data_IF_346894023113
#
_entry.id   IF_346894023113
#
_cell.length_a   1.000
_cell.length_b   1.000
_cell.length_c   1.000
_cell.angle_alpha   90.00
_cell.angle_beta   90.00
_cell.angle_gamma   90.00
#
_symmetry.space_group_name_H-M   'P 1'
#
loop_
_entity.id
_entity.type
_entity.pdbx_description
1 polymer ?
#
# COMPACT_ATOMS: atom_id res chain seq x y z
N UNK A 1 -22.21 -28.59 7.44
CA UNK A 1 -21.12 -28.43 6.18
C UNK A 1 -22.19 -27.25 5.74
N UNK A 2 -22.06 -26.05 6.40
CA UNK A 2 -22.80 -25.15 5.58
C UNK A 2 -21.92 -23.94 5.47
N UNK A 3 -20.68 -24.76 4.93
CA UNK A 3 -19.28 -23.75 4.73
C UNK A 3 -18.93 -23.13 2.95
N UNK A 4 -19.64 -23.08 2.52
CA UNK A 4 -19.02 -22.75 1.14
C UNK A 4 -20.22 -21.63 0.61
N UNK A 5 -21.15 -21.25 0.85
CA UNK A 5 -22.12 -20.21 0.52
C UNK A 5 -21.65 -18.75 0.84
N UNK A 6 -21.55 -19.00 2.49
CA UNK A 6 -20.67 -17.70 3.50
C UNK A 6 -19.62 -16.96 3.47
N UNK A 7 -18.35 -18.00 2.31
CA UNK A 7 -16.92 -17.16 2.21
C UNK A 7 -17.29 -16.18 0.91
N UNK A 8 -18.03 -16.19 0.32
CA UNK A 8 -17.97 -15.49 -0.70
C UNK A 8 -18.61 -14.21 -0.68
N UNK A 9 -17.72 -12.97 -0.35
CA UNK A 9 -18.50 -11.44 -0.45
C UNK A 9 -19.83 -11.52 -0.77
N UNK A 10 -20.39 -10.84 -0.20
CA UNK A 10 -21.86 -10.14 -0.62
C UNK A 10 -21.98 -8.73 -0.30
N UNK A 11 -20.67 -8.10 0.27
CA UNK A 11 -20.92 -6.83 0.69
C UNK A 11 -20.50 -6.15 -0.68
N UNK A 12 -20.98 -4.84 -1.17
CA UNK A 12 -20.87 -4.21 -2.35
C UNK A 12 -20.52 -2.45 -1.54
N UNK A 13 -19.14 -2.28 -1.54
CA UNK A 13 -18.81 -0.57 -1.06
C UNK A 13 -19.32 0.42 -1.91
N UNK A 14 -18.76 1.85 -1.92
CA UNK A 14 -18.75 2.65 -3.13
C UNK A 14 -17.59 3.54 -2.65
N UNK A 15 -16.43 3.32 -3.67
CA UNK A 15 -15.01 4.33 -3.25
C UNK A 15 -15.28 5.41 -3.84
N UNK A 16 -14.32 6.14 -3.11
CA UNK A 16 -14.06 7.46 -3.24
C UNK A 16 -13.05 7.83 -2.77
N UNK A 17 -11.67 9.07 -3.99
CA UNK A 17 -11.02 9.62 -3.57
C UNK A 17 -11.11 11.21 -2.64
N UNK A 18 -10.45 10.49 -1.61
CA UNK A 18 -10.73 11.97 -0.86
C UNK A 18 -9.23 12.15 -0.79
N UNK A 19 -9.37 13.95 -0.86
CA UNK A 19 -8.23 14.61 -0.87
C UNK A 19 -7.28 15.24 0.52
N UNK A 20 -6.39 14.55 1.08
CA UNK A 20 -5.62 15.06 1.95
C UNK A 20 -5.22 16.49 2.31
N UNK A 21 -5.43 16.93 1.49
CA UNK A 21 -5.03 18.43 1.09
C UNK A 21 -6.25 19.10 1.58
N UNK A 22 -7.41 19.14 0.37
CA UNK A 22 -8.53 20.47 0.93
C UNK A 22 -9.74 19.47 1.05
N UNK A 23 -9.77 17.90 0.99
CA UNK A 23 -11.29 17.51 1.37
C UNK A 23 -12.00 16.93 -0.13
N UNK A 24 -11.52 17.49 -0.93
CA UNK A 24 -12.23 17.03 -2.33
C UNK A 24 -12.26 15.82 -2.59
N UNK A 25 -13.75 15.32 -3.06
CA UNK A 25 -14.30 13.69 -3.22
C UNK A 25 -13.99 13.89 -4.39
N UNK A 26 -13.82 12.56 -5.19
CA UNK A 26 -13.97 12.14 -6.38
C UNK A 26 -14.35 10.57 -6.50
N UNK A 27 -15.31 10.51 -7.52
CA UNK A 27 -15.52 8.70 -7.49
C UNK A 27 -14.58 8.13 -8.03
N UNK A 28 -14.07 6.75 -7.33
CA UNK A 28 -13.31 5.73 -8.01
C UNK A 28 -13.62 4.78 -9.30
N UNK A 29 -14.65 5.22 -9.87
CA UNK A 29 -15.01 5.38 -11.56
C UNK A 29 -13.59 6.09 -11.85
N UNK A 30 -13.13 7.08 -11.72
CA UNK A 30 -12.47 8.04 -12.53
C UNK A 30 -10.58 7.61 -11.99
N UNK A 31 -10.10 8.04 -12.79
CA UNK A 31 -8.72 7.66 -12.51
C UNK A 31 -7.75 8.86 -12.51
N UNK A 32 -7.28 9.37 -10.82
CA UNK A 32 -7.16 10.09 -10.33
C UNK A 32 -5.48 10.28 -9.19
N UNK A 33 -4.41 10.49 -9.56
CA UNK A 33 -3.49 10.04 -8.81
C UNK A 33 -3.06 11.55 -7.91
N UNK A 34 -3.48 12.95 -8.37
CA UNK A 34 -3.60 14.19 -7.28
C UNK A 34 -4.50 14.45 -7.84
N UNK A 35 -4.96 15.46 -6.57
CA UNK A 35 -6.28 16.27 -6.60
C UNK A 35 -6.34 17.40 -7.79
N UNK A 36 -7.52 17.54 -8.69
CA UNK A 36 -7.81 18.38 -9.61
C UNK A 36 -7.46 20.01 -8.91
N UNK A 37 -7.83 20.30 -7.71
CA UNK A 37 -8.42 21.38 -7.08
C UNK A 37 -6.75 22.05 -6.31
N UNK A 38 -6.21 20.83 -5.63
CA UNK A 38 -4.94 21.76 -5.16
C UNK A 38 -3.89 20.61 -5.22
N UNK A 39 -3.61 19.98 -6.12
CA UNK A 39 -2.76 18.72 -6.18
C UNK A 39 -2.18 17.68 -5.18
N UNK A 40 -2.93 18.12 -4.07
CA UNK A 40 -3.07 16.69 -2.93
C UNK A 40 -3.05 15.61 -3.36
N UNK A 41 -2.34 14.76 -2.27
CA UNK A 41 -2.75 13.10 -2.42
C UNK A 41 -3.88 12.55 -1.87
N UNK A 42 -4.02 11.43 -2.14
CA UNK A 42 -5.60 11.11 -1.52
C UNK A 42 -5.44 9.87 -0.63
N UNK A 43 -6.30 9.55 0.41
CA UNK A 43 -7.17 8.39 0.23
C UNK A 43 -8.06 7.67 -0.39
N UNK A 44 -7.97 6.44 -0.53
CA UNK A 44 -9.58 5.79 -0.93
C UNK A 44 -10.21 5.74 0.55
N UNK A 45 -11.83 5.60 0.28
CA UNK A 45 -12.90 5.71 1.26
C UNK A 45 -13.66 5.26 1.05
N UNK A 46 -14.48 4.20 1.88
CA UNK A 46 -15.65 3.68 1.33
C UNK A 46 -16.87 4.53 2.24
N UNK A 47 -17.61 5.16 1.51
CA UNK A 47 -18.71 5.33 1.81
C UNK A 47 -19.82 4.82 2.22
N UNK A 48 -19.90 3.67 2.30
CA UNK A 48 -20.77 2.79 2.88
C UNK A 48 -20.14 1.96 4.18
N UNK A 49 -19.14 1.95 3.96
CA UNK A 49 -17.85 1.28 5.09
C UNK A 49 -18.74 1.17 6.38
N UNK A 50 -19.30 2.24 7.10
CA UNK A 50 -20.47 2.15 8.02
C UNK A 50 -21.04 0.95 8.30
N UNK A 51 -21.78 0.26 7.04
CA UNK A 51 -22.61 -0.80 6.71
C UNK A 51 -21.85 -2.11 7.66
N UNK A 52 -20.23 -2.07 7.28
CA UNK A 52 -19.89 -3.05 7.49
C UNK A 52 -19.95 -4.18 9.27
N UNK A 53 -20.18 -2.49 9.95
CA UNK A 53 -20.50 -2.53 11.53
C UNK A 53 -22.03 -2.97 11.98
N UNK A 54 -22.63 -3.40 10.85
CA UNK A 54 -23.79 -4.65 11.15
C UNK A 54 -23.59 -5.94 11.32
N UNK A 55 -22.33 -6.45 11.07
CA UNK A 55 -21.43 -7.56 11.20
C UNK A 55 -20.74 -7.53 12.40
N UNK A 56 -20.60 -7.94 13.35
CA UNK A 56 -19.76 -8.23 14.08
C UNK A 56 -18.40 -8.15 14.03
N UNK A 57 -17.58 -7.70 14.55
CA UNK A 57 -15.82 -8.01 15.25
C UNK A 57 -15.52 -9.03 15.39
N UNK A 58 -16.15 -9.75 15.89
CA UNK A 58 -16.06 -11.77 15.96
C UNK A 58 -16.26 -12.33 14.87
N UNK A 59 -17.49 -12.13 14.41
CA UNK A 59 -17.72 -12.60 12.67
C UNK A 59 -17.04 -12.05 11.95
N UNK A 60 -16.57 -11.37 11.92
CA UNK A 60 -15.30 -10.55 11.23
C UNK A 60 -14.12 -11.50 10.84
N UNK A 61 -13.87 -11.96 12.68
CA UNK A 61 -12.52 -12.32 12.48
C UNK A 61 -12.79 -14.22 11.84
N UNK A 62 -13.75 -15.07 12.33
CA UNK A 62 -13.90 -15.75 12.14
C UNK A 62 -14.31 -15.89 10.66
N UNK A 63 -14.79 -15.17 9.62
CA UNK A 63 -14.39 -14.88 8.36
C UNK A 63 -13.16 -14.64 7.10
N UNK A 64 -12.65 -14.32 7.75
CA UNK A 64 -11.10 -13.52 7.53
C UNK A 64 -10.66 -15.12 7.70
N UNK A 65 -10.24 -15.53 9.41
CA UNK A 65 -9.15 -16.72 10.01
C UNK A 65 -10.07 -17.88 8.64
N UNK A 66 -11.26 -18.31 8.27
CA UNK A 66 -11.98 -19.28 7.37
C UNK A 66 -11.71 -18.65 5.83
N UNK A 67 -11.39 -18.12 5.59
CA UNK A 67 -10.49 -17.59 4.09
C UNK A 67 -9.02 -17.64 4.27
N UNK A 68 -8.41 -17.52 5.20
CA UNK A 68 -7.00 -17.63 5.57
C UNK A 68 -6.59 -19.11 4.71
N UNK A 69 -7.46 -20.33 4.86
CA UNK A 69 -7.17 -21.73 4.35
C UNK A 69 -8.28 -21.77 3.14
N UNK A 70 -8.74 -20.79 2.40
CA UNK A 70 -9.30 -20.42 1.03
C UNK A 70 -8.73 -21.10 0.08
N UNK A 71 -8.91 -21.61 -1.26
CA UNK A 71 -8.44 -21.52 -2.16
C UNK A 71 -9.04 -21.24 -3.58
N UNK A 72 -10.20 -20.42 -2.92
CA UNK A 72 -10.69 -19.79 -3.53
C UNK A 72 -9.92 -18.28 -4.48
N UNK A 73 -9.43 -18.54 -5.98
CA UNK A 73 -8.74 -17.26 -6.61
C UNK A 73 -8.81 -15.79 -6.24
N UNK A 74 -10.59 -15.41 -5.51
CA UNK A 74 -10.56 -14.34 -5.48
C UNK A 74 -10.43 -13.68 -4.26
N UNK A 75 -10.16 -14.78 -2.99
CA UNK A 75 -9.86 -14.52 -1.61
C UNK A 75 -8.69 -15.07 -1.49
N UNK A 76 -7.99 -15.66 -2.17
CA UNK A 76 -6.36 -15.30 -2.00
C UNK A 76 -5.42 -14.43 -1.78
N UNK A 77 -4.33 -14.32 -1.05
CA UNK A 77 -3.61 -13.35 -1.27
C UNK A 77 -4.33 -12.16 -0.34
N UNK A 78 -4.32 -10.49 -0.39
CA UNK A 78 -4.92 -9.54 0.16
C UNK A 78 -6.02 -9.62 0.06
N UNK A 79 -6.81 -10.25 -0.92
CA UNK A 79 -8.21 -10.37 -1.21
C UNK A 79 -8.93 -10.68 0.03
N UNK A 80 -8.29 -11.93 0.67
CA UNK A 80 -8.71 -12.76 1.83
C UNK A 80 -9.77 -11.71 2.62
N UNK A 81 -9.26 -10.36 2.60
CA UNK A 81 -9.75 -9.00 3.23
C UNK A 81 -11.20 -8.24 2.36
N UNK A 82 -11.70 -8.93 1.70
CA UNK A 82 -11.89 -8.15 0.15
C UNK A 82 -13.17 -7.26 0.72
N UNK A 83 -14.00 -7.41 1.63
CA UNK A 83 -15.01 -6.06 1.82
C UNK A 83 -13.75 -4.55 2.54
N UNK A 84 -12.70 -4.60 2.65
CA UNK A 84 -11.56 -3.58 3.46
C UNK A 84 -11.06 -2.92 2.34
N UNK A 85 -10.64 -3.90 1.23
CA UNK A 85 -9.55 -3.59 -0.11
C UNK A 85 -10.28 -3.51 -1.03
N UNK A 86 -11.41 -4.33 -1.59
CA UNK A 86 -11.93 -4.17 -3.17
C UNK A 86 -13.15 -4.64 -3.19
N UNK A 87 -13.80 -3.89 -2.37
CA UNK A 87 -15.61 -3.78 -1.94
C UNK A 87 -16.42 -3.37 -3.39
N UNK A 88 -15.85 -2.57 -4.18
CA UNK A 88 -16.08 -2.85 -5.58
C UNK A 88 -15.99 -3.33 -6.66
N UNK A 89 -15.13 -4.00 -6.71
CA UNK A 89 -14.43 -5.10 -7.76
C UNK A 89 -14.87 -6.11 -7.84
N UNK A 90 -15.02 -6.80 -9.01
CA UNK A 90 -15.85 -8.02 -9.41
C UNK A 90 -14.53 -8.94 -8.84
N UNK A 91 -15.19 -10.40 -8.99
CA UNK A 91 -14.05 -11.43 -8.50
C UNK A 91 -13.26 -11.80 -9.71
N UNK A 92 -14.15 -11.46 -10.91
CA UNK A 92 -13.16 -11.35 -12.33
C UNK A 92 -11.79 -11.06 -12.09
N UNK A 93 -12.31 -9.72 -12.08
CA UNK A 93 -11.27 -8.78 -11.78
C UNK A 93 -10.29 -8.94 -10.75
N UNK A 94 -9.90 -9.73 -9.77
CA UNK A 94 -8.94 -10.15 -9.31
C UNK A 94 -7.82 -10.21 -9.90
N UNK A 95 -6.70 -9.91 -9.53
CA UNK A 95 -5.27 -10.04 -9.42
C UNK A 95 -4.54 -10.04 -8.25
N UNK A 96 -4.57 -11.90 -8.31
CA UNK A 96 -3.12 -12.12 -6.93
C UNK A 96 -2.46 -13.37 -7.27
N UNK A 97 -1.09 -12.95 -7.53
CA UNK A 97 0.19 -14.01 -7.77
C UNK A 97 0.49 -14.83 -6.73
N UNK A 98 -0.52 -14.36 -6.00
CA UNK A 98 0.31 -14.71 -4.65
C UNK A 98 0.65 -13.95 -3.15
N UNK A 99 0.71 -12.44 -3.26
CA UNK A 99 0.94 -11.82 -2.54
C UNK A 99 0.16 -12.16 -1.06
N UNK A 100 0.75 -11.52 -0.15
CA UNK A 100 0.24 -11.36 1.49
C UNK A 100 0.39 -13.09 1.77
N UNK A 101 0.09 -13.15 3.20
CA UNK A 101 0.03 -14.42 3.93
C UNK A 101 1.78 -14.41 4.53
N UNK A 102 2.17 -13.58 4.26
CA UNK A 102 3.84 -13.64 4.46
C UNK A 102 3.82 -13.63 5.79
N UNK A 103 5.26 -15.05 6.05
CA UNK A 103 5.47 -15.60 7.25
C UNK A 103 5.78 -14.26 8.12
N UNK A 104 5.52 -14.62 9.59
CA UNK A 104 5.73 -14.19 10.86
C UNK A 104 7.35 -15.04 11.83
N UNK A 105 8.29 -14.42 11.37
CA UNK A 105 9.51 -14.85 11.73
C UNK A 105 9.95 -14.54 13.45
N UNK A 106 9.80 -15.35 14.18
CA UNK A 106 10.31 -14.91 15.29
C UNK A 106 11.78 -15.09 15.88
N UNK A 107 12.13 -13.89 16.62
CA UNK A 107 13.51 -14.00 16.76
C UNK A 107 14.71 -14.88 17.60
N UNK A 108 15.64 -15.05 17.36
CA UNK A 108 16.20 -15.87 17.99
C UNK A 108 16.16 -15.89 19.83
N UNK A 109 16.43 -16.26 20.51
CA UNK A 109 16.60 -16.06 22.21
C UNK A 109 17.72 -14.96 22.66
N UNK A 110 19.03 -15.02 21.74
CA UNK A 110 19.97 -14.15 21.83
C UNK A 110 19.74 -12.59 21.22
N UNK A 111 18.51 -12.64 20.38
CA UNK A 111 17.99 -11.35 20.14
C UNK A 111 17.30 -10.71 20.77
N UNK A 112 16.14 -11.71 21.23
CA UNK A 112 15.22 -11.20 22.23
C UNK A 112 15.62 -10.92 23.50
N UNK A 113 17.15 -11.80 24.09
CA UNK A 113 17.37 -11.33 25.24
C UNK A 113 18.56 -10.02 25.25
N UNK A 114 19.00 -9.26 24.14
CA UNK A 114 19.94 -8.14 23.76
C UNK A 114 18.68 -7.02 23.68
N UNK A 115 17.23 -7.56 23.17
CA UNK A 115 16.07 -6.43 23.25
C UNK A 115 15.68 -6.41 24.36
N UNK A 116 15.46 -7.05 25.26
CA UNK A 116 14.83 -7.34 26.31
C UNK A 116 13.15 -7.66 25.79
N UNK A 117 12.67 -7.79 25.07
CA UNK A 117 11.40 -8.05 25.15
C UNK A 117 11.50 -9.47 23.24
N UNK A 118 10.18 -9.98 23.82
CA UNK A 118 9.53 -11.02 22.25
C UNK A 118 9.92 -10.28 21.17
N UNK A 119 10.58 -10.62 20.10
CA UNK A 119 10.64 -10.28 18.59
C UNK A 119 10.33 -11.06 17.57
N UNK A 120 9.15 -10.21 16.35
CA UNK A 120 9.31 -11.04 15.85
C UNK A 120 9.69 -10.20 14.25
N UNK A 121 9.87 -10.78 12.60
CA UNK A 121 10.21 -10.33 11.52
C UNK A 121 8.47 -10.81 10.85
N UNK A 122 7.70 -9.83 10.11
CA UNK A 122 7.34 -10.15 9.36
C UNK A 122 7.58 -9.90 8.05
N UNK A 123 8.27 -11.08 7.27
CA UNK A 123 8.95 -11.45 6.61
C UNK A 123 8.48 -10.93 5.11
N UNK A 124 7.79 -9.79 4.69
CA UNK A 124 7.98 -9.14 3.30
C UNK A 124 8.70 -9.71 1.75
N UNK A 125 9.49 -10.14 2.21
CA UNK A 125 10.51 -10.36 0.97
C UNK A 125 10.04 -11.54 0.11
N UNK A 126 8.75 -12.80 1.33
CA UNK A 126 8.20 -13.60 0.63
C UNK A 126 7.09 -13.17 -0.38
N UNK A 127 7.22 -12.15 -0.83
CA UNK A 127 5.71 -12.05 -2.11
C UNK A 127 6.71 -12.42 -3.11
N UNK A 128 5.74 -12.25 -3.99
CA UNK A 128 6.55 -12.97 -5.45
C UNK A 128 7.39 -11.91 -6.07
N UNK A 129 7.65 -10.50 -5.99
CA UNK A 129 8.44 -10.14 -6.11
C UNK A 129 9.62 -9.76 -5.18
N UNK A 130 9.42 -10.58 -4.65
CA UNK A 130 10.50 -10.45 -3.03
C UNK A 130 10.32 -8.76 -2.16
N UNK A 131 9.11 -8.14 -2.30
CA UNK A 131 8.38 -6.09 -1.70
C UNK A 131 7.69 -6.87 -1.06
N UNK A 132 6.80 -5.94 0.03
CA UNK A 132 5.36 -5.43 0.15
C UNK A 132 4.62 -4.66 -1.06
N UNK A 133 5.75 -3.88 -1.72
CA UNK A 133 5.08 -3.35 -2.82
C UNK A 133 3.78 -4.18 -3.50
N UNK A 134 3.77 -5.59 -3.54
CA UNK A 134 3.12 -7.12 -4.13
C UNK A 134 1.12 -6.53 -3.86
N UNK A 135 1.82 -6.15 -2.59
CA UNK A 135 0.43 -5.78 -1.83
C UNK A 135 -0.52 -4.98 -2.49
N UNK A 136 0.49 -3.52 -3.09
CA UNK A 136 -0.43 -2.36 -3.40
C UNK A 136 -0.38 -2.80 -5.27
N UNK A 137 0.66 -3.31 -5.39
CA UNK A 137 0.22 -3.71 -6.99
C UNK A 137 -1.03 -4.96 -7.02
N UNK A 138 -1.37 -5.70 -6.47
CA UNK A 138 -2.32 -6.71 -6.39
C UNK A 138 -3.65 -5.50 -6.25
N UNK A 139 -4.36 -4.62 -5.50
CA UNK A 139 -4.90 -4.07 -5.13
C UNK A 139 -5.01 -3.16 -6.55
N UNK A 140 -4.15 -2.07 -7.05
CA UNK A 140 -3.85 -1.71 -8.40
C UNK A 140 -4.62 -2.20 -9.46
N UNK A 141 -4.03 -3.17 -9.90
CA UNK A 141 -3.90 -4.11 -10.94
C UNK A 141 -5.43 -4.80 -11.07
N UNK A 142 -5.79 -5.20 -10.09
CA UNK A 142 -7.57 -5.22 -10.08
C UNK A 142 -8.36 -4.13 -10.03
N UNK A 143 -8.26 -3.27 -9.86
CA UNK A 143 -8.78 -1.91 -10.48
C UNK A 143 -8.53 -1.24 -12.03
N UNK A 144 -7.32 -1.61 -11.92
CA UNK A 144 -6.83 -1.32 -13.41
C UNK A 144 -7.69 -2.36 -14.52
N UNK A 145 -7.88 -3.46 -14.29
CA UNK A 145 -8.59 -4.53 -14.77
C UNK A 145 -10.52 -4.48 -14.75
N UNK A 146 -11.02 -3.77 -13.20
CA UNK A 146 -12.71 -3.19 -13.94
C UNK A 146 -11.96 -2.09 -14.23
N UNK A 147 -10.99 -1.02 -14.45
CA UNK A 147 -11.35 0.49 -15.13
C UNK A 147 -11.03 -0.03 -16.55
N UNK A 148 -10.64 -0.66 -17.17
CA UNK A 148 -10.56 -1.21 -18.09
C UNK A 148 -12.03 -2.08 -18.97
N UNK A 149 -12.65 -2.43 -18.32
CA UNK A 149 -14.22 -3.06 -18.39
C UNK A 149 -15.00 -1.73 -18.28
N UNK A 150 -14.65 -1.48 -17.15
CA UNK A 150 -15.86 0.01 -16.87
C UNK A 150 -15.95 1.07 -18.10
N UNK A 151 -14.54 0.94 -18.59
CA UNK A 151 -14.57 2.46 -19.79
C UNK A 151 -14.26 1.61 -20.57
N UNK A 152 -14.48 0.43 -21.42
CA UNK A 152 -14.33 -0.24 -22.41
C UNK A 152 -13.02 0.10 -23.42
N UNK A 153 -11.58 0.27 -22.60
CA UNK A 153 -10.64 0.31 -23.36
C UNK A 153 -9.64 -0.98 -23.75
N UNK A 154 -9.75 -0.47 -24.94
CA UNK A 154 -9.00 -1.78 -25.60
C UNK A 154 -7.49 -2.07 -25.00
N UNK A 155 -7.20 -0.67 -24.46
CA UNK A 155 -5.47 -1.28 -24.54
C UNK A 155 -5.22 -0.13 -23.35
N UNK A 156 -4.37 -0.23 -22.19
CA UNK A 156 -3.82 0.66 -20.68
C UNK A 156 -1.89 0.36 -20.74
N UNK A 157 -1.72 1.33 -20.43
CA UNK A 157 -0.57 1.64 -20.27
C UNK A 157 -0.11 1.83 -19.02
N UNK A 158 0.74 0.99 -18.44
CA UNK A 158 1.14 1.10 -16.94
C UNK A 158 2.32 1.95 -16.98
N UNK A 159 2.66 2.72 -16.05
CA UNK A 159 4.18 3.86 -16.04
C UNK A 159 4.22 3.41 -14.93
N UNK A 160 5.87 3.86 -14.23
CA UNK A 160 6.58 3.73 -13.31
C UNK A 160 7.78 4.42 -13.68
N UNK A 161 7.99 5.46 -12.57
CA UNK A 161 9.72 5.57 -12.20
C UNK A 161 10.40 5.10 -10.65
N UNK A 162 11.26 4.00 -10.85
CA UNK A 162 11.51 3.29 -10.12
C UNK A 162 13.23 2.57 -10.50
N UNK A 163 13.70 2.91 -9.89
CA UNK A 163 15.23 1.92 -9.82
C UNK A 163 15.02 0.63 -9.06
N UNK A 164 13.64 0.52 -8.46
CA UNK A 164 14.32 -0.88 -7.18
C UNK A 164 12.65 -1.53 -7.33
N UNK A 165 11.81 -1.72 -6.05
CA UNK A 165 11.06 -2.47 -5.93
C UNK A 165 9.63 -2.27 -6.94
N UNK A 166 9.32 -1.12 -6.78
CA UNK A 166 8.14 -0.76 -7.37
C UNK A 166 8.03 -0.99 -8.86
N UNK A 167 9.59 -0.95 -9.50
CA UNK A 167 9.65 -1.31 -11.06
C UNK A 167 9.50 -2.82 -11.15
N UNK A 168 10.15 -3.52 -10.47
CA UNK A 168 9.93 -5.18 -10.02
C UNK A 168 8.89 -5.55 -9.89
N UNK A 169 7.64 -4.87 -9.38
CA UNK A 169 6.77 -5.13 -8.63
C UNK A 169 5.52 -4.80 -9.96
N UNK A 170 5.57 -4.09 -10.60
CA UNK A 170 4.84 -2.98 -11.52
C UNK A 170 4.88 -3.89 -12.01
N UNK A 171 6.13 -4.26 -13.05
CA UNK A 171 6.55 -4.99 -14.56
C UNK A 171 6.07 -6.51 -13.91
N UNK A 172 6.05 -7.02 -13.13
CA UNK A 172 5.69 -8.52 -13.10
C UNK A 172 3.72 -8.96 -12.95
N UNK A 173 3.22 -7.68 -12.24
CA UNK A 173 2.20 -7.77 -12.33
C UNK A 173 0.88 -7.10 -13.61
N UNK A 174 1.81 -6.69 -14.34
CA UNK A 174 1.71 -6.40 -15.74
C UNK A 174 1.90 -7.62 -16.73
N UNK A 175 2.92 -8.46 -16.24
CA UNK A 175 3.11 -9.39 -17.18
C UNK A 175 1.74 -11.00 -16.54
N UNK A 176 1.90 -11.18 -15.32
CA UNK A 176 0.73 -11.40 -14.72
C UNK A 176 -0.54 -11.25 -15.72
N UNK A 177 -0.65 -9.91 -15.68
CA UNK A 177 -2.18 -10.12 -15.90
C UNK A 177 -2.27 -10.11 -18.07
N UNK A 178 -1.15 -9.49 -18.78
CA UNK A 178 -0.96 -9.98 -19.83
C UNK A 178 -1.79 -8.69 -20.79
N UNK A 179 -2.22 -9.56 -21.80
CA UNK A 179 -2.86 -8.13 -23.04
C UNK A 179 -4.06 -7.93 -22.08
N UNK A 180 -4.33 -6.88 -21.99
CA UNK A 180 -4.18 -5.78 -22.95
C UNK A 180 -3.45 -5.00 -22.10
N UNK A 181 -2.56 -5.25 -21.25
CA UNK A 181 -2.10 -4.11 -20.31
C UNK A 181 -0.74 -4.51 -20.67
N UNK A 182 0.17 -2.97 -20.74
CA UNK A 182 1.80 -2.78 -20.99
C UNK A 182 2.14 -1.93 -20.16
N UNK A 183 3.79 -2.96 -19.32
CA UNK A 183 4.13 -1.79 -18.45
C UNK A 183 5.32 -1.43 -19.29
N UNK A 184 5.64 0.24 -19.03
CA UNK A 184 6.85 1.43 -19.20
C UNK A 184 7.23 1.40 -17.85
N UNK A 185 8.49 1.27 -17.69
CA UNK A 185 9.42 1.72 -16.60
C UNK A 185 10.45 2.75 -17.38
N UNK A 186 10.21 4.07 -16.51
CA UNK A 186 11.30 5.01 -16.88
C UNK A 186 12.50 4.80 -15.71
N UNK A 187 13.75 5.40 -16.08
CA UNK A 187 15.17 5.12 -15.59
C UNK A 187 15.73 6.21 -15.69
N UNK A 188 16.52 6.76 -14.67
CA UNK A 188 17.66 7.79 -15.33
C UNK A 188 18.91 6.90 -15.96
N UNK A 189 19.53 7.61 -16.58
CA UNK A 189 20.22 7.23 -17.92
C UNK A 189 21.95 6.83 -17.10
N UNK A 190 22.29 5.57 -17.26
CA UNK A 190 23.28 5.14 -16.12
C UNK A 190 23.13 5.26 -15.13
N UNK A 191 22.65 5.72 -14.06
CA UNK A 191 22.30 5.10 -12.87
C UNK A 191 21.84 3.90 -12.32
N UNK A 192 21.52 2.96 -13.02
CA UNK A 192 20.77 2.23 -12.71
C UNK A 192 21.79 0.80 -12.54
N UNK A 193 21.79 -0.40 -11.36
CA UNK A 193 22.64 -1.34 -11.78
C UNK A 193 22.01 -2.53 -12.55
N UNK A 194 22.39 -3.50 -13.75
CA UNK A 194 21.93 -4.87 -13.86
C UNK A 194 20.68 -5.50 -13.11
N UNK A 195 21.40 -5.59 -11.94
CA UNK A 195 20.52 -6.26 -10.87
C UNK A 195 18.64 -5.18 -11.05
N UNK A 196 18.84 -3.91 -10.61
CA UNK A 196 17.48 -3.37 -10.84
C UNK A 196 17.14 -3.35 -11.86
N UNK A 197 18.00 -3.81 -13.00
CA UNK A 197 17.20 -3.84 -13.96
C UNK A 197 16.37 -5.65 -14.72
N UNK A 198 16.97 -6.13 -13.65
CA UNK A 198 16.96 -7.86 -14.23
C UNK A 198 15.26 -8.37 -13.90
N UNK A 199 14.66 -7.63 -13.08
CA UNK A 199 13.52 -7.97 -12.78
C UNK A 199 12.18 -7.16 -13.27
N UNK A 200 12.38 -5.87 -13.96
CA UNK A 200 11.73 -5.55 -15.11
C UNK A 200 11.53 -6.15 -16.75
N UNK A 201 13.27 -5.96 -16.77
CA UNK A 201 13.49 -6.30 -17.84
C UNK A 201 12.97 -8.85 -18.60
N UNK A 202 12.82 -9.12 -17.34
CA UNK A 202 13.05 -10.48 -17.23
C UNK A 202 11.40 -10.82 -17.74
N UNK A 203 10.55 -10.10 -16.68
CA UNK A 203 8.92 -9.62 -16.98
C UNK A 203 8.42 -9.06 -18.32
N UNK A 204 9.14 -8.67 -19.21
CA UNK A 204 8.98 -7.75 -20.55
C UNK A 204 8.39 -6.43 -20.17
N UNK A 205 8.86 -5.74 -19.27
CA UNK A 205 8.44 -4.32 -19.40
C UNK A 205 9.18 -3.69 -20.08
N UNK A 206 8.89 -2.30 -20.94
CA UNK A 206 9.61 -1.77 -21.93
C UNK A 206 10.50 -0.79 -20.39
N UNK A 207 11.75 -0.71 -20.54
CA UNK A 207 12.43 0.19 -20.10
C UNK A 207 12.96 0.88 -20.93
N UNK A 208 12.63 2.68 -20.74
CA UNK A 208 13.36 3.03 -21.23
C UNK A 208 14.26 4.51 -19.97
N UNK A 209 15.25 4.25 -20.43
CA UNK A 209 16.32 5.41 -19.92
C UNK A 209 16.25 6.92 -20.25
N UNK A 210 16.28 7.79 -19.66
CA UNK A 210 15.96 9.56 -19.94
C UNK A 210 17.32 10.31 -19.33
N UNK A 211 17.53 10.67 -19.70
CA UNK A 211 18.91 11.78 -19.60
C UNK A 211 18.11 12.63 -18.05
N UNK A 212 19.57 12.66 -16.94
CA UNK A 212 18.71 13.78 -15.79
C UNK A 212 18.87 13.03 -14.69
N UNK A 213 17.75 13.31 -13.56
CA UNK A 213 18.07 12.41 -12.17
C UNK A 213 16.39 11.80 -12.27
N UNK A 214 15.97 11.07 -11.31
CA UNK A 214 14.84 10.30 -10.64
C UNK A 214 14.00 11.27 -11.25
N UNK A 215 14.16 12.52 -10.38
CA UNK A 215 13.15 13.35 -10.30
C UNK A 215 12.32 13.96 -12.33
N UNK A 216 13.51 14.20 -12.80
CA UNK A 216 12.90 14.54 -14.45
C UNK A 216 12.06 13.06 -14.96
N UNK A 217 12.49 11.75 -14.69
CA UNK A 217 11.60 10.60 -14.88
C UNK A 217 10.13 10.83 -14.15
N UNK A 218 10.16 11.09 -13.24
CA UNK A 218 8.81 11.26 -12.03
C UNK A 218 7.87 12.80 -13.06
N UNK A 219 8.57 13.53 -13.69
CA UNK A 219 7.78 14.45 -14.13
C UNK A 219 7.57 13.72 -15.32
N UNK A 220 8.12 13.55 -16.17
CA UNK A 220 7.84 12.76 -17.39
C UNK A 220 6.63 11.27 -17.34
N UNK A 221 6.67 10.72 -15.89
CA UNK A 221 5.54 10.16 -16.08
C UNK A 221 4.16 10.49 -15.25
N UNK A 222 4.62 11.87 -14.68
CA UNK A 222 3.41 12.31 -14.45
C UNK A 222 2.25 13.15 -15.62
N UNK A 223 3.60 13.59 -16.31
CA UNK A 223 2.85 14.17 -17.42
C UNK A 223 2.17 13.43 -18.29
N UNK A 224 2.79 12.34 -18.62
CA UNK A 224 2.13 11.07 -19.37
C UNK A 224 0.50 10.95 -18.49
N UNK A 225 0.81 10.47 -17.40
CA UNK A 225 -0.70 10.04 -16.63
C UNK A 225 -1.92 10.98 -16.32
N UNK A 226 -1.40 12.40 -16.66
CA UNK A 226 -1.85 13.98 -16.51
C UNK A 226 -2.78 14.09 -18.29
N UNK A 227 -2.00 13.45 -19.18
CA UNK A 227 -2.79 13.82 -20.98
C UNK A 227 -3.04 12.58 -21.22
N UNK A 228 -2.87 11.62 -20.48
CA UNK A 228 -3.10 10.34 -21.80
C UNK A 228 -3.71 9.48 -20.51
N UNK A 229 -4.01 8.17 -21.48
CA UNK A 229 -5.55 6.89 -20.26
C UNK A 229 -3.93 6.18 -20.09
N UNK A 230 -3.14 6.48 -19.11
CA UNK A 230 -1.76 5.79 -18.79
C UNK A 230 -1.97 5.43 -17.39
N UNK A 231 -2.20 4.42 -16.57
CA UNK A 231 -1.74 4.12 -14.97
C UNK A 231 -0.61 4.66 -14.43
N UNK A 232 -0.55 5.27 -14.14
CA UNK A 232 0.25 6.08 -12.84
C UNK A 232 0.38 5.11 -11.63
N UNK A 233 2.13 4.12 -11.53
CA UNK A 233 1.79 2.99 -10.58
C UNK A 233 3.12 3.06 -9.51
N UNK A 234 3.18 4.59 -9.26
CA UNK A 234 3.69 5.39 -8.22
C UNK A 234 3.28 5.55 -7.02
N UNK A 235 4.31 6.12 -5.96
CA UNK A 235 3.82 6.34 -4.28
C UNK A 235 2.31 7.53 -4.50
N UNK A 236 2.28 7.76 -5.29
CA UNK A 236 0.80 8.64 -5.98
C UNK A 236 -0.49 7.83 -5.60
N UNK A 237 -0.42 6.58 -6.66
CA UNK A 237 -1.74 5.90 -6.83
C UNK A 237 -2.24 5.49 -4.95
N UNK A 238 -3.39 6.06 -5.08
CA UNK A 238 -4.17 5.61 -4.11
C UNK A 238 -4.67 3.65 -3.79
N UNK A 239 -4.72 3.35 -4.90
CA UNK A 239 -4.81 1.66 -4.85
C UNK A 239 -3.97 0.87 -4.10
N UNK A 240 -2.59 1.35 -4.78
CA UNK A 240 -1.46 0.61 -3.97
C UNK A 240 -1.61 0.89 -2.40
N UNK A 241 -2.00 2.47 -1.73
CA UNK A 241 -1.57 2.37 -0.58
C UNK A 241 -3.35 1.48 0.07
N UNK A 242 -4.17 1.32 -0.12
CA UNK A 242 -5.61 0.70 -0.07
C UNK A 242 -5.07 -1.01 -0.12
N UNK A 243 -4.09 -1.55 -0.97
CA UNK A 243 -3.58 -2.72 -0.88
C UNK A 243 -2.91 -3.36 0.51
N UNK A 244 -1.73 -2.27 0.37
CA UNK A 244 -0.75 -2.20 1.64
C UNK A 244 -1.37 -2.26 2.94
N UNK A 245 -2.99 -1.79 3.21
CA UNK A 245 -3.33 -1.94 4.88
C UNK A 245 -3.38 -3.43 4.77
N UNK A 246 -3.40 -4.06 4.80
CA UNK A 246 -3.50 -5.67 4.45
C UNK A 246 -2.62 -6.43 4.97
N UNK A 247 -0.94 -5.55 5.33
CA UNK A 247 -0.23 -5.89 6.27
C UNK A 247 -0.47 -5.44 7.85
N UNK A 248 -1.26 -5.04 8.13
CA UNK A 248 -1.68 -4.66 9.55
C UNK A 248 -3.11 -5.63 9.51
N UNK A 249 -3.71 -6.32 8.52
CA UNK A 249 -4.88 -6.79 8.89
C UNK A 249 -4.22 -8.37 9.16
N UNK A 250 -2.95 -8.84 8.61
CA UNK A 250 -1.77 -10.03 8.99
C UNK A 250 -1.29 -9.95 10.20
N UNK A 251 -0.88 -8.70 10.44
CA UNK A 251 -0.48 -8.35 12.08
C UNK A 251 -1.56 -9.21 12.63
N UNK A 252 -2.58 -8.42 12.51
CA UNK A 252 -3.51 -8.10 13.81
C UNK A 252 -4.09 -9.96 13.55
N UNK A 253 -3.96 -10.50 12.87
CA UNK A 253 -4.67 -11.60 12.75
C UNK A 253 -3.22 -12.89 13.43
N UNK A 254 -2.25 -12.86 12.91
CA UNK A 254 -1.12 -13.24 13.89
C UNK A 254 -1.53 -13.39 15.06
N UNK A 255 -1.41 -11.96 15.61
CA UNK A 255 -1.45 -11.74 16.95
C UNK A 255 -3.27 -12.00 17.31
N UNK A 256 -3.37 -13.25 17.36
CA UNK A 256 -4.70 -13.24 17.07
C UNK A 256 -6.13 -12.48 17.59
N UNK A 257 -5.72 -11.38 17.05
CA UNK A 257 -6.84 -10.02 16.74
C UNK A 257 -6.41 -9.50 18.46
N UNK A 258 -5.47 -9.78 18.68
CA UNK A 258 -4.99 -9.02 20.42
C UNK A 258 -3.97 -7.97 19.96
N UNK A 259 -4.43 -7.23 19.32
CA UNK A 259 -3.02 -5.64 19.01
C UNK A 259 -2.61 -4.79 20.45
N UNK A 260 -3.39 -4.46 21.88
CA UNK A 260 -2.95 -3.53 22.27
C UNK A 260 -1.51 -3.74 22.74
N UNK A 261 -0.83 -4.75 22.81
CA UNK A 261 0.35 -4.76 23.72
C UNK A 261 1.73 -5.44 22.37
N UNK A 262 1.19 -4.65 21.12
CA UNK A 262 2.23 -5.21 20.05
C UNK A 262 2.48 -3.73 19.66
N UNK A 263 3.80 -3.56 19.64
CA UNK A 263 5.07 -2.17 19.01
C UNK A 263 4.79 -2.90 17.32
N UNK A 264 4.76 -1.95 16.51
CA UNK A 264 4.95 -2.04 15.14
C UNK A 264 5.51 -1.45 14.71
N UNK A 265 7.19 -1.91 14.37
CA UNK A 265 8.37 -0.87 14.04
C UNK A 265 8.20 -0.98 12.06
N UNK A 266 8.00 0.10 11.56
CA UNK A 266 8.10 0.55 10.33
C UNK A 266 9.11 1.19 9.67
N UNK A 267 9.73 0.75 8.63
CA UNK A 267 11.15 1.16 7.87
C UNK A 267 10.07 2.68 7.15
N UNK A 268 10.26 4.03 6.98
CA UNK A 268 9.71 5.49 6.23
C UNK A 268 10.39 5.32 5.24
N UNK A 269 10.36 5.62 3.85
CA UNK A 269 10.84 5.85 2.70
C UNK A 269 9.55 7.42 2.34
N UNK A 270 9.13 6.94 1.47
CA UNK A 270 7.70 7.75 1.01
C UNK A 270 6.31 8.06 1.98
N UNK A 271 7.14 7.44 2.65
CA UNK A 271 5.81 7.62 4.15
C UNK A 271 4.21 6.81 3.40
N UNK A 272 4.46 5.77 2.56
CA UNK A 272 3.18 5.16 2.03
C UNK A 272 2.83 3.71 2.19
N UNK A 273 3.87 2.97 2.89
CA UNK A 273 3.38 1.72 3.85
C UNK A 273 3.14 2.10 5.47
N UNK A 274 3.38 3.00 5.75
CA UNK A 274 2.98 3.46 7.36
C UNK A 274 1.66 4.18 7.18
N UNK A 275 1.54 4.81 6.02
CA UNK A 275 0.13 5.82 6.05
C UNK A 275 -0.80 3.96 5.47
N UNK A 276 -0.24 3.21 5.05
CA UNK A 276 -1.29 2.26 4.92
C UNK A 276 -1.64 1.33 6.16
N UNK A 277 -0.23 0.77 6.61
CA UNK A 277 -0.61 0.39 8.04
C UNK A 277 -1.59 0.46 9.45
N UNK A 278 -1.15 2.04 9.46
CA UNK A 278 -2.16 2.82 10.05
C UNK A 278 -3.64 2.86 10.19
N UNK A 279 -3.40 3.32 8.64
CA UNK A 279 -5.41 3.39 7.98
C UNK A 279 -5.75 1.64 8.41
N UNK A 280 -5.11 0.80 7.88
CA UNK A 280 -5.43 -0.50 8.27
C UNK A 280 -5.50 -1.09 9.60
N UNK A 281 -5.14 -0.32 10.25
CA UNK A 281 -5.56 -0.32 11.94
C UNK A 281 -6.56 0.04 12.47
N UNK A 282 -6.36 1.28 12.32
CA UNK A 282 -7.75 2.07 12.30
C UNK A 282 -9.45 2.01 11.81
N UNK A 283 -9.27 1.15 10.24
CA UNK A 283 -10.27 0.26 9.89
C UNK A 283 -10.40 -0.56 10.91
N UNK A 284 -9.83 -1.78 11.34
CA UNK A 284 -10.28 -2.75 12.11
C UNK A 284 -10.81 -2.55 13.32
N UNK A 285 -10.09 -1.61 13.91
CA UNK A 285 -10.80 -1.10 14.81
C UNK A 285 -12.09 -0.14 14.80
N UNK A 286 -12.25 0.69 14.02
CA UNK A 286 -13.72 1.25 13.93
C UNK A 286 -14.67 -0.14 13.83
N UNK A 287 -14.37 -1.41 12.91
CA UNK A 287 -15.15 -2.76 12.95
C UNK A 287 -15.39 -3.61 14.34
N UNK A 288 -14.64 -3.16 15.46
CA UNK A 288 -14.17 -3.73 16.29
C UNK A 288 -13.91 -4.84 16.67
N UNK A 289 -13.02 -5.29 15.21
CA UNK A 289 -12.38 -6.57 15.04
C UNK A 289 -11.12 -6.79 15.72
N UNK A 290 -10.71 -5.62 16.32
CA UNK A 290 -9.30 -5.48 17.15
C UNK A 290 -9.94 -4.31 18.29
N UNK A 291 -9.86 -4.65 19.58
CA UNK A 291 -10.38 -3.73 20.70
C UNK A 291 -9.13 -2.77 21.12
N UNK A 292 -8.35 -2.75 20.76
CA UNK A 292 -7.03 -1.78 21.34
C UNK A 292 -6.32 -1.67 19.99
N UNK A 293 -5.41 -0.62 19.40
CA UNK A 293 -4.55 -0.39 18.86
C UNK A 293 -3.59 -0.02 19.22
N UNK A 294 -2.59 -1.19 17.91
CA UNK A 294 -1.37 -1.61 18.91
C UNK A 294 -0.06 0.00 18.35
N UNK A 295 1.02 -0.18 19.39
CA UNK A 295 2.07 1.16 18.91
C UNK A 295 2.77 1.03 17.57
N UNK A 296 2.67 1.93 16.95
CA UNK A 296 3.41 1.92 15.48
C UNK A 296 4.37 2.94 15.43
N UNK A 297 5.83 2.56 15.17
CA UNK A 297 6.99 3.31 15.20
C UNK A 297 7.57 3.44 13.43
N UNK A 298 7.89 4.55 13.64
CA UNK A 298 8.52 4.78 12.17
C UNK A 298 9.27 4.89 12.30
N UNK A 299 10.10 4.28 11.42
CA UNK A 299 11.85 4.66 11.27
C UNK A 299 12.50 5.00 10.22
N UNK A 300 13.13 6.39 10.39
CA UNK A 300 13.79 6.61 9.12
C UNK A 300 15.46 7.01 9.48
N UNK A 301 16.16 6.61 8.07
CA UNK A 301 17.45 6.95 8.29
C UNK A 301 17.79 8.28 8.49
N UNK A 302 18.56 8.76 9.64
CA UNK A 302 19.23 9.69 10.19
C UNK A 302 19.76 11.07 8.64
N UNK A 303 19.90 10.03 7.12
CA UNK A 303 20.53 10.38 6.13
C UNK A 303 19.66 11.18 5.73
N UNK A 304 17.71 10.84 6.34
CA UNK A 304 16.45 11.14 5.41
C UNK A 304 15.76 11.10 6.22
N UNK A 305 15.43 12.05 7.07
CA UNK A 305 15.00 11.77 8.50
C UNK A 305 13.57 13.49 8.25
N UNK A 306 13.05 13.76 7.31
CA UNK A 306 12.19 14.78 7.32
C UNK A 306 10.66 14.13 8.09
N UNK A 307 9.96 13.39 8.21
CA UNK A 307 8.78 12.90 9.33
C UNK A 307 9.49 12.98 10.48
N UNK A 308 10.50 12.62 11.10
CA UNK A 308 11.18 11.97 12.33
C UNK A 308 11.39 14.14 12.66
N UNK A 309 11.93 14.50 12.13
CA UNK A 309 12.19 15.84 12.29
C UNK A 309 11.03 16.63 12.69
N UNK A 310 9.74 16.67 12.13
CA UNK A 310 8.79 17.29 12.32
C UNK A 310 7.88 16.39 13.53
N UNK A 311 7.64 15.69 13.86
CA UNK A 311 7.20 14.67 14.89
C UNK A 311 8.65 14.89 16.12
N UNK A 312 9.62 15.13 16.16
CA UNK A 312 9.91 15.45 17.36
C UNK A 312 9.75 16.99 17.62
N UNK A 313 9.47 17.92 17.04
CA UNK A 313 9.29 19.00 17.30
C UNK A 313 8.04 19.31 18.08
N UNK A 314 7.98 20.27 19.47
CA UNK A 314 6.94 20.35 20.31
C UNK A 314 5.66 20.71 19.14
N UNK A 315 4.44 20.08 19.40
CA UNK A 315 3.14 20.10 18.42
C UNK A 315 2.79 21.77 18.13
N UNK A 316 2.97 22.55 18.67
CA UNK A 316 2.67 24.10 17.98
C UNK A 316 3.72 24.70 17.28
N UNK A 317 5.35 23.90 17.01
CA UNK A 317 6.04 24.21 16.49
C UNK A 317 6.12 23.44 15.37
N UNK A 318 5.37 22.45 14.79
CA UNK A 318 5.80 21.68 13.75
C UNK A 318 5.52 22.17 12.76
N UNK A 319 6.89 22.20 11.58
CA UNK A 319 6.46 22.50 10.16
C UNK A 319 7.22 21.83 9.46
N UNK A 320 6.79 21.02 8.75
CA UNK A 320 7.23 20.30 7.67
C UNK A 320 8.46 20.87 6.50
N UNK A 321 9.56 20.39 6.30
CA UNK A 321 10.54 20.80 5.58
C UNK A 321 10.82 19.85 5.44
N UNK A 322 11.11 19.67 4.08
CA UNK A 322 12.30 18.65 2.73
C UNK A 322 13.78 18.66 3.41
N UNK A 323 14.26 17.48 3.33
CA UNK A 323 15.42 17.36 3.86
C UNK A 323 16.52 16.76 1.99
N UNK A 324 17.93 17.73 2.63
CA UNK A 324 18.69 16.60 1.14
C UNK A 324 19.33 15.45 1.93
N UNK A 325 18.98 14.95 1.31
CA UNK A 325 19.25 13.45 1.30
C UNK A 325 21.29 12.96 0.90
N UNK A 326 21.89 11.97 2.18
CA UNK A 326 23.29 12.15 2.15
C UNK A 326 23.10 10.56 2.05
N UNK A 327 24.32 10.22 1.82
CA UNK A 327 24.36 8.76 1.69
C UNK A 327 24.41 7.71 3.11
N UNK A 328 23.54 6.36 2.34
CA UNK A 328 22.71 5.08 3.64
C UNK A 328 22.71 4.00 3.20
N UNK A 329 23.25 3.30 4.12
CA UNK A 329 22.85 1.86 3.46
C UNK A 329 21.06 1.50 3.16
N UNK A 330 20.67 2.72 4.31
CA UNK A 330 18.92 2.09 3.52
C UNK A 330 19.09 3.07 2.21
N UNK A 331 19.23 2.26 0.83
CA UNK A 331 18.91 3.07 -0.20
C UNK A 331 17.40 3.36 -0.55
N UNK A 332 16.74 2.62 -0.43
CA UNK A 332 15.27 2.79 -0.63
C UNK A 332 14.52 3.39 0.44
N UNK A 333 14.91 3.44 1.56
CA UNK A 333 14.26 4.83 1.89
C UNK A 333 15.21 6.44 2.29
N UNK A 334 16.08 6.40 1.35
CA UNK A 334 16.62 7.85 1.12
C UNK A 334 15.62 8.92 0.63
N UNK A 335 14.88 9.30 0.78
CA UNK A 335 13.70 9.79 0.71
C UNK A 335 13.42 11.59 1.30
N UNK A 336 14.10 12.78 0.98
CA UNK A 336 13.67 13.93 1.32
C UNK A 336 13.08 14.35 1.71
N UNK A 337 11.76 14.45 0.49
CA UNK A 337 10.02 14.75 0.15
C UNK A 337 9.54 13.24 0.31
N UNK A 338 9.13 12.80 1.37
CA UNK A 338 7.76 11.79 1.22
C UNK A 338 6.64 12.11 0.79
N UNK A 339 6.15 11.33 -0.67
CA UNK A 339 4.86 12.03 -1.08
C UNK A 339 4.00 11.63 -0.06
N UNK A 340 3.68 10.79 0.59
CA UNK A 340 2.35 10.33 1.45
C UNK A 340 2.39 10.58 2.83
N UNK A 341 3.87 11.95 3.10
CA UNK A 341 3.24 12.89 4.34
C UNK A 341 1.75 13.58 4.77
N UNK A 342 1.03 13.95 3.84
CA UNK A 342 -0.02 14.20 4.07
C UNK A 342 -1.19 13.41 4.96
N UNK A 343 -1.11 12.11 4.02
CA UNK A 343 -1.51 11.12 4.65
C UNK A 343 -0.91 10.58 6.04
N UNK A 344 0.00 10.96 6.12
CA UNK A 344 0.47 10.47 7.47
C UNK A 344 0.38 11.11 8.81
N UNK A 345 0.37 12.09 8.37
CA UNK A 345 -0.30 13.83 9.18
C UNK A 345 -1.61 13.27 9.65
N UNK A 346 -2.80 13.20 8.86
CA UNK A 346 -4.00 13.06 8.64
C UNK A 346 -4.11 11.67 9.53
N UNK A 347 -3.50 10.44 9.51
CA UNK A 347 -4.30 9.40 9.94
C UNK A 347 -3.35 9.31 11.36
N UNK A 348 -1.99 10.09 11.70
CA UNK A 348 -1.50 10.22 13.07
C UNK A 348 -2.56 10.81 14.03
N UNK A 349 -3.33 12.02 13.51
CA UNK A 349 -4.28 12.58 14.08
C UNK A 349 -5.27 12.42 14.45
N UNK A 350 -5.89 11.17 13.34
CA UNK A 350 -6.76 10.51 14.12
C UNK A 350 -6.53 8.69 15.17
N UNK A 351 -5.42 8.41 15.06
CA UNK A 351 -5.01 7.70 15.17
C UNK A 351 -4.55 8.00 16.94
N UNK A 352 -4.03 8.71 17.39
CA UNK A 352 -4.21 9.38 18.45
C UNK A 352 -5.26 10.15 19.35
N UNK A 353 -6.31 10.38 18.70
CA UNK A 353 -7.66 10.46 19.10
C UNK A 353 -8.15 9.36 19.86
N UNK A 354 -7.78 8.22 18.88
CA UNK A 354 -8.58 7.12 19.36
C UNK A 354 -7.69 6.44 20.66
N UNK A 355 -6.09 6.58 20.14
CA UNK A 355 -5.31 5.99 21.10
C UNK A 355 -5.49 6.54 22.66
N UNK A 356 -6.42 7.82 23.08
CA UNK A 356 -6.54 8.55 23.61
C UNK A 356 -4.46 9.52 24.41
N UNK A 357 -4.09 9.29 23.46
CA UNK A 357 -2.57 10.65 23.62
C UNK A 357 -2.78 11.29 23.02
#
# INVERSE_FOLDING_TARGET
MAQARDAFPAYRGEMEYVCQGCGSRFPAAELHYTCPDCSGVFLLEDTRFAELAETSGETWREIFDARAASKHPALQGIFRFYELVAPILEPEDIVSPGEGQTPVVRANPDLEERVGRPLAFKNEGQNPSASFKDRGMACAFSYLKSLLRWKQWERLLTVCASTGDTSASAAMYAAYVGHPVTSMVLLPQGKVTPQQLAQPLGSGARVLELPGVFDDCMKVVEYLADNYPVALLNSKNSWRILGQETYAFEVAQWADWQTGDTAVFVPVGNAGNISAITAGFLKLHRLGIIRELPQIFGVQSSHADPVYRYYSAPEGQRRYEPVSVSPSVAQAAMIGNPVSFPRVRALAEQYRSLAGE
#
